data_IF_535359494379
#
_entry.id   IF_535359494379
#
_cell.length_a   1.000
_cell.length_b   1.000
_cell.length_c   1.000
_cell.angle_alpha   90.00
_cell.angle_beta   90.00
_cell.angle_gamma   90.00
#
_symmetry.space_group_name_H-M   'P 1'
#
loop_
_entity.id
_entity.type
_entity.pdbx_description
1 polymer ?
#
# COMPACT_ATOMS: atom_id res chain seq x y z
N UNK A 1 15.20 -19.68 -3.99
CA UNK A 1 14.14 -18.92 -3.48
C UNK A 1 12.95 -18.45 -4.71
N UNK A 2 11.34 -18.69 -4.06
CA UNK A 2 10.76 -17.99 -4.57
C UNK A 2 10.33 -16.76 -3.98
N UNK A 3 9.99 -16.47 -5.09
CA UNK A 3 9.73 -14.77 -5.32
C UNK A 3 8.09 -14.75 -4.28
N UNK A 4 7.56 -13.70 -3.60
CA UNK A 4 6.81 -13.82 -3.07
C UNK A 4 6.66 -14.37 -1.74
N UNK A 5 7.29 -14.76 -0.97
CA UNK A 5 7.41 -15.51 0.10
C UNK A 5 7.83 -14.95 1.65
N UNK A 6 7.45 -15.39 2.24
CA UNK A 6 7.64 -14.79 3.99
C UNK A 6 9.74 -14.61 4.16
N UNK A 7 9.91 -15.76 3.79
CA UNK A 7 11.66 -15.65 3.27
C UNK A 7 12.16 -14.71 2.62
N UNK A 8 11.17 -14.20 1.21
CA UNK A 8 11.72 -13.68 0.58
C UNK A 8 11.70 -12.12 0.95
N UNK A 9 10.77 -12.05 1.90
CA UNK A 9 10.32 -10.63 2.34
C UNK A 9 11.37 -10.41 3.72
N UNK A 10 11.92 -10.97 4.23
CA UNK A 10 12.93 -11.24 5.11
C UNK A 10 14.07 -10.73 4.40
N UNK A 11 14.35 -10.82 3.18
CA UNK A 11 15.31 -10.61 2.43
C UNK A 11 15.34 -9.00 2.04
N UNK A 12 13.78 -8.73 1.38
CA UNK A 12 13.82 -7.67 1.06
C UNK A 12 14.31 -6.40 2.59
N UNK A 13 13.65 -6.94 3.44
CA UNK A 13 13.77 -5.92 5.02
C UNK A 13 15.19 -6.00 5.14
N UNK A 14 15.50 -6.70 4.95
CA UNK A 14 17.33 -7.18 5.23
C UNK A 14 17.96 -5.82 4.42
N UNK A 15 17.63 -5.67 3.09
CA UNK A 15 18.22 -5.01 2.51
C UNK A 15 17.86 -3.33 2.95
N UNK A 16 16.41 -3.09 3.10
CA UNK A 16 15.79 -2.10 3.58
C UNK A 16 16.83 -1.63 4.73
N UNK A 17 17.18 -2.15 5.56
CA UNK A 17 17.31 -2.07 6.96
C UNK A 17 18.98 -1.93 6.94
N UNK A 18 19.94 -2.35 5.72
CA UNK A 18 21.07 -1.80 5.39
C UNK A 18 20.94 -0.44 4.44
N UNK A 19 20.19 0.06 3.60
CA UNK A 19 20.47 1.52 3.12
C UNK A 19 19.71 2.31 3.24
N UNK A 20 18.41 2.35 4.03
CA UNK A 20 17.67 3.41 4.43
C UNK A 20 16.92 3.65 5.29
N UNK A 21 16.67 4.21 6.27
CA UNK A 21 15.48 4.06 7.45
C UNK A 21 14.13 4.45 7.09
N UNK A 22 13.52 3.59 7.50
CA UNK A 22 11.80 3.73 7.32
C UNK A 22 11.22 4.49 7.86
N UNK A 23 10.08 5.01 7.24
CA UNK A 23 8.89 6.06 7.83
C UNK A 23 7.28 5.23 7.61
N UNK A 24 6.97 5.59 8.51
CA UNK A 24 5.12 5.64 8.75
C UNK A 24 5.19 6.42 7.67
N UNK A 25 3.64 5.90 7.34
CA UNK A 25 3.12 7.43 6.51
C UNK A 25 2.98 8.55 7.19
N UNK A 26 2.76 8.26 8.73
CA UNK A 26 2.20 9.81 9.05
C UNK A 26 3.43 10.43 9.34
N UNK A 27 4.27 9.83 10.25
CA UNK A 27 5.73 10.39 10.00
C UNK A 27 6.54 10.96 8.57
N UNK A 28 6.18 10.12 7.60
CA UNK A 28 6.38 11.26 6.15
C UNK A 28 5.85 12.18 5.89
N UNK A 29 4.61 12.43 6.43
CA UNK A 29 4.06 13.60 6.40
C UNK A 29 4.07 14.77 7.45
N UNK A 30 4.43 14.53 8.30
CA UNK A 30 5.31 15.05 9.45
C UNK A 30 6.61 15.76 8.77
N UNK A 31 7.77 14.71 8.50
CA UNK A 31 8.46 15.20 8.24
C UNK A 31 9.38 15.36 6.78
N UNK A 32 8.26 16.35 6.30
CA UNK A 32 8.74 16.44 4.49
C UNK A 32 10.14 17.00 4.37
N UNK A 33 10.69 17.88 5.48
CA UNK A 33 11.46 18.80 4.77
C UNK A 33 12.48 18.24 5.54
N UNK A 34 12.95 17.21 6.28
CA UNK A 34 14.10 16.93 7.38
C UNK A 34 14.69 15.77 6.46
N UNK A 35 14.39 14.87 6.10
CA UNK A 35 15.20 13.56 5.81
C UNK A 35 15.38 13.90 4.07
N UNK A 36 16.52 13.31 3.71
CA UNK A 36 17.32 13.31 3.03
C UNK A 36 17.07 12.36 1.59
N UNK A 37 16.72 10.79 2.68
CA UNK A 37 17.03 9.91 2.14
C UNK A 37 16.09 8.66 3.22
N UNK A 38 14.98 7.89 2.49
CA UNK A 38 14.10 7.43 3.27
C UNK A 38 13.26 6.19 2.49
N UNK A 39 12.81 4.98 2.88
CA UNK A 39 11.36 4.60 2.48
C UNK A 39 10.71 4.51 3.33
N UNK A 40 8.95 4.78 2.44
CA UNK A 40 8.05 4.54 3.04
C UNK A 40 7.51 2.72 2.84
N UNK A 41 7.42 2.70 3.83
CA UNK A 41 6.65 0.88 3.92
C UNK A 41 5.47 0.91 4.03
N UNK A 42 4.48 0.44 2.96
CA UNK A 42 2.87 0.82 3.07
C UNK A 42 2.40 -0.29 2.54
N UNK A 43 0.96 -0.99 3.70
CA UNK A 43 0.80 -2.46 3.27
C UNK A 43 -0.75 -2.54 3.47
N UNK A 44 -1.50 -2.61 1.59
CA UNK A 44 -2.69 -2.37 1.73
C UNK A 44 -2.89 -3.99 2.11
N UNK A 45 -3.79 -4.22 3.63
CA UNK A 45 -4.38 -5.27 4.14
C UNK A 45 -5.72 -5.56 3.74
N UNK A 46 -5.55 -6.18 2.23
CA UNK A 46 -7.29 -6.98 1.60
C UNK A 46 -7.66 -7.52 1.75
N UNK A 47 -7.06 -8.93 2.47
CA UNK A 47 -7.45 -10.41 3.15
C UNK A 47 -6.63 -10.61 4.25
N UNK A 48 -6.63 -11.87 5.02
CA UNK A 48 -5.64 -12.66 5.50
C UNK A 48 -4.75 -11.75 6.62
N UNK A 49 -5.43 -11.27 7.33
CA UNK A 49 -4.57 -10.61 8.20
C UNK A 49 -3.71 -10.65 9.04
N UNK A 50 -3.46 -12.10 9.23
CA UNK A 50 -2.47 -13.16 9.60
C UNK A 50 -1.66 -13.41 8.80
N UNK A 51 -1.34 -12.48 7.75
CA UNK A 51 -0.59 -12.40 6.72
C UNK A 51 0.25 -11.05 7.53
N UNK A 52 -0.59 -10.05 7.60
CA UNK A 52 -0.49 -8.95 7.40
C UNK A 52 0.63 -8.59 9.02
N UNK A 53 0.04 -9.53 10.12
CA UNK A 53 0.87 -9.63 10.91
C UNK A 53 2.66 -10.44 10.77
N UNK A 54 2.68 -11.47 10.04
CA UNK A 54 3.50 -12.10 10.11
C UNK A 54 4.42 -11.11 9.03
N UNK A 55 3.80 -10.34 8.60
CA UNK A 55 4.74 -9.22 7.65
C UNK A 55 5.43 -7.98 8.81
N UNK A 56 4.33 -7.68 9.76
CA UNK A 56 4.85 -6.99 10.66
C UNK A 56 5.87 -7.32 11.50
N UNK A 57 5.86 -8.36 12.29
CA UNK A 57 6.96 -9.11 12.88
C UNK A 57 8.25 -9.53 12.30
N UNK A 58 8.28 -9.54 11.11
CA UNK A 58 9.54 -9.66 10.17
C UNK A 58 10.24 -8.31 10.27
N UNK A 59 8.86 -7.57 10.06
CA UNK A 59 9.42 -5.76 9.99
C UNK A 59 10.37 -5.38 11.27
N UNK A 60 9.38 -5.58 12.08
CA UNK A 60 10.00 -5.42 13.72
C UNK A 60 11.41 -6.26 14.08
N UNK A 61 11.30 -7.23 13.90
CA UNK A 61 12.81 -7.79 13.61
C UNK A 61 14.14 -7.10 13.27
N UNK A 62 13.84 -6.48 11.93
CA UNK A 62 14.59 -5.95 11.11
C UNK A 62 14.82 -4.13 11.72
N UNK A 63 14.09 -3.53 12.81
CA UNK A 63 13.69 -2.43 13.52
C UNK A 63 13.03 -1.30 12.07
N UNK A 64 12.13 -1.91 11.65
CA UNK A 64 11.49 -1.37 10.09
C UNK A 64 9.92 -0.72 10.79
N UNK A 65 10.01 0.27 10.59
CA UNK A 65 8.58 1.23 10.44
C UNK A 65 7.74 1.21 9.46
N UNK A 66 6.38 0.98 9.45
CA UNK A 66 5.25 0.47 8.53
C UNK A 66 4.30 1.03 8.62
N UNK A 67 3.58 1.23 7.26
CA UNK A 67 1.75 1.52 7.51
C UNK A 67 1.08 0.43 7.26
N UNK A 68 0.29 -0.45 7.86
CA UNK A 68 -0.69 -1.04 7.50
C UNK A 68 -2.19 -0.15 7.38
N UNK A 69 -2.68 -0.80 5.95
CA UNK A 69 -4.26 0.04 5.73
C UNK A 69 -4.91 -0.89 5.77
N UNK A 70 -6.09 -1.09 7.07
CA UNK A 70 -7.01 -1.99 7.21
C UNK A 70 -8.36 -1.63 6.34
N UNK A 71 -8.99 -2.56 5.81
CA UNK A 71 -10.65 -2.53 5.30
C UNK A 71 -11.40 -2.50 6.52
N UNK A 72 -12.59 -2.59 6.56
CA UNK A 72 -13.61 -2.69 8.08
C UNK A 72 -14.38 -3.58 7.56
N UNK A 73 -13.80 -5.04 6.77
CA UNK A 73 -15.07 -5.88 5.95
C UNK A 73 -14.60 -6.56 7.21
N UNK A 74 -15.24 -7.86 7.55
CA UNK A 74 -15.35 -8.76 8.84
C UNK A 74 -14.41 -9.85 8.51
N UNK A 75 -13.80 -10.41 7.68
CA UNK A 75 -12.79 -11.13 7.36
C UNK A 75 -11.29 -10.32 7.63
N UNK A 76 -11.07 -9.19 7.64
CA UNK A 76 -9.85 -8.07 7.59
C UNK A 76 -9.87 -7.99 9.13
N UNK A 77 -10.92 -7.08 9.09
CA UNK A 77 -10.86 -6.26 10.83
C UNK A 77 -11.12 -6.83 11.80
N UNK A 78 -10.01 -7.26 12.48
CA UNK A 78 -9.78 -7.99 13.39
C UNK A 78 -8.52 -7.46 14.48
N UNK A 79 -9.60 -7.09 15.40
CA UNK A 79 -8.99 -6.10 16.58
C UNK A 79 -7.34 -6.31 17.05
N UNK A 80 -7.48 -7.90 17.54
CA UNK A 80 -6.19 -8.14 18.00
C UNK A 80 -5.24 -8.17 17.19
N UNK A 81 -5.43 -8.31 15.80
CA UNK A 81 -4.63 -8.16 14.78
C UNK A 81 -3.64 -6.79 14.46
N UNK A 82 -5.01 -5.97 14.79
CA UNK A 82 -4.50 -4.23 14.78
C UNK A 82 -3.98 -4.18 15.98
N UNK A 83 -4.42 -4.20 17.01
CA UNK A 83 -3.31 -4.03 17.98
C UNK A 83 -2.24 -4.68 18.28
N UNK A 84 -1.92 -5.59 17.59
CA UNK A 84 -0.37 -6.82 18.09
C UNK A 84 0.57 -5.44 16.92
N UNK A 85 0.27 -5.52 15.84
CA UNK A 85 1.04 -4.56 14.94
C UNK A 85 1.11 -3.57 15.32
N UNK A 86 -0.11 -2.79 15.79
CA UNK A 86 0.46 -1.25 16.38
C UNK A 86 1.27 -1.33 17.39
N UNK A 87 1.20 -2.40 18.14
CA UNK A 87 2.36 -2.88 19.30
C UNK A 87 3.70 -3.15 19.46
N UNK A 88 3.79 -3.49 17.71
CA UNK A 88 5.04 -3.44 17.28
C UNK A 88 5.60 -1.95 16.87
N UNK A 89 5.35 -0.90 16.50
CA UNK A 89 5.43 0.01 16.22
C UNK A 89 5.27 0.28 14.96
N UNK A 90 4.26 0.01 14.44
CA UNK A 90 3.76 0.08 12.97
C UNK A 90 2.54 1.31 13.24
N UNK A 91 2.59 1.94 11.98
CA UNK A 91 1.16 2.73 12.23
C UNK A 91 0.21 1.63 11.03
N UNK A 92 -1.48 1.97 11.91
CA UNK A 92 -2.51 1.48 11.61
C UNK A 92 -3.18 2.86 10.65
N UNK A 93 -3.70 2.16 9.37
CA UNK A 93 -4.09 3.38 8.82
C UNK A 93 -5.52 2.92 8.13
N UNK A 94 -6.82 3.72 7.43
CA UNK A 94 -7.59 3.35 7.30
C UNK A 94 -8.34 2.88 5.78
N UNK A 95 -8.29 1.49 5.30
CA UNK A 95 -7.75 1.36 3.94
C UNK A 95 -9.29 1.28 3.43
N UNK A 96 -10.18 2.63 3.03
CA UNK A 96 -11.25 3.05 2.72
C UNK A 96 -11.82 2.43 1.36
N UNK A 97 -13.15 2.36 1.54
CA UNK A 97 -13.95 1.54 0.10
C UNK A 97 -15.32 2.75 0.45
N UNK A 98 -15.71 3.38 0.35
CA UNK A 98 -16.91 4.23 0.62
C UNK A 98 -17.91 4.69 -0.57
N UNK A 99 -16.77 5.07 -1.39
CA UNK A 99 -17.75 5.34 -2.74
C UNK A 99 -17.88 3.70 -3.33
N UNK A 100 -17.47 2.80 -3.31
CA UNK A 100 -17.72 1.77 -3.60
C UNK A 100 -19.36 1.27 -2.74
N UNK A 101 -18.98 1.18 -1.38
CA UNK A 101 -20.19 0.65 -0.70
C UNK A 101 -21.52 1.29 -0.79
N UNK A 102 -21.28 3.06 -1.22
CA UNK A 102 -22.50 3.93 -1.46
C UNK A 102 -22.79 3.99 -3.15
N UNK A 103 -22.44 3.23 -4.08
CA UNK A 103 -22.86 3.22 -5.50
C UNK A 103 -22.62 4.27 -5.94
N UNK A 104 -21.48 4.95 -5.49
CA UNK A 104 -21.01 5.74 -5.96
C UNK A 104 -21.41 7.47 -5.54
N UNK A 105 -22.64 7.31 -4.62
CA UNK A 105 -23.19 8.61 -4.12
C UNK A 105 -22.12 9.18 -2.94
N UNK A 106 -21.62 10.31 -3.02
CA UNK A 106 -20.69 11.13 -2.21
C UNK A 106 -21.28 11.27 -0.85
N UNK A 107 -22.53 11.62 -0.63
CA UNK A 107 -23.13 12.09 0.46
C UNK A 107 -23.82 10.83 1.51
N UNK A 108 -23.81 9.50 1.00
CA UNK A 108 -23.88 8.20 1.62
C UNK A 108 -22.24 7.53 1.50
N UNK A 109 -21.44 7.86 1.07
CA UNK A 109 -20.21 7.91 1.06
C UNK A 109 -19.79 8.35 2.45
N UNK A 110 -19.54 9.49 2.65
CA UNK A 110 -19.46 10.23 3.86
C UNK A 110 -19.96 9.68 4.94
N UNK A 111 -21.10 9.19 5.22
CA UNK A 111 -21.56 8.86 6.38
C UNK A 111 -20.77 7.26 6.76
N UNK A 112 -20.57 6.69 5.76
CA UNK A 112 -19.96 5.34 5.71
C UNK A 112 -18.59 5.45 6.21
N UNK A 113 -18.05 6.32 5.63
CA UNK A 113 -16.77 6.74 5.93
C UNK A 113 -16.55 7.12 7.63
N UNK A 114 -17.29 8.08 7.98
CA UNK A 114 -17.34 8.42 9.39
C UNK A 114 -17.35 7.43 10.15
N UNK A 115 -18.52 6.34 10.19
CA UNK A 115 -18.93 4.97 10.89
C UNK A 115 -18.01 3.91 10.88
N UNK A 116 -16.95 4.15 9.58
CA UNK A 116 -15.83 3.17 9.85
C UNK A 116 -14.68 3.41 10.15
N UNK A 117 -14.45 5.31 10.50
CA UNK A 117 -13.13 5.95 11.20
C UNK A 117 -13.75 5.82 12.69
N UNK A 118 -14.56 5.68 12.82
CA UNK A 118 -15.23 5.82 14.14
C UNK A 118 -14.75 4.19 14.79
N UNK A 119 -14.72 3.06 14.17
CA UNK A 119 -14.60 1.90 14.30
C UNK A 119 -13.04 1.64 14.61
N UNK A 120 -12.49 2.12 13.49
CA UNK A 120 -10.50 2.52 13.94
C UNK A 120 -10.58 3.17 14.99
N UNK A 121 -11.34 4.22 15.58
CA UNK A 121 -10.68 5.04 16.53
C UNK A 121 -10.89 4.38 18.02
N UNK A 122 -12.15 3.42 18.09
CA UNK A 122 -12.06 1.99 19.28
C UNK A 122 -10.99 1.60 19.13
N UNK A 123 -9.89 1.40 18.56
CA UNK A 123 -8.63 0.62 18.41
C UNK A 123 -7.28 1.13 18.64
N UNK A 124 -7.21 2.34 17.12
CA UNK A 124 -6.15 3.10 17.08
C UNK A 124 -6.62 4.37 16.68
N UNK A 125 -5.69 5.72 17.23
CA UNK A 125 -5.85 7.17 15.98
C UNK A 125 -5.21 6.99 15.48
N UNK A 126 -6.40 6.56 14.41
CA UNK A 126 -6.33 6.84 12.98
C UNK A 126 -5.67 8.26 12.53
N UNK A 127 -4.43 8.47 11.84
CA UNK A 127 -4.19 9.37 11.20
C UNK A 127 -4.06 9.66 9.51
N UNK A 128 -3.70 8.28 8.94
CA UNK A 128 -3.61 7.98 7.39
C UNK A 128 -4.70 7.44 7.05
N UNK A 129 -4.99 7.69 5.77
CA UNK A 129 -6.07 7.16 5.01
C UNK A 129 -5.79 6.65 3.65
N UNK A 130 -5.92 5.61 2.98
CA UNK A 130 -5.71 5.07 1.44
C UNK A 130 -6.97 4.80 0.77
N UNK A 131 -7.41 5.07 -0.48
CA UNK A 131 -8.62 3.90 -1.33
C UNK A 131 -7.91 2.48 -1.24
N UNK A 132 -9.30 1.98 -1.11
CA UNK A 132 -9.34 0.21 -1.95
C UNK A 132 -9.68 0.59 -3.15
N UNK A 133 -8.54 -0.09 -3.92
CA UNK A 133 -8.67 0.03 -5.39
C UNK A 133 -9.64 -1.25 -5.91
N UNK A 134 -10.86 -1.23 -5.77
CA UNK A 134 -11.29 -2.43 -5.86
C UNK A 134 -11.70 -2.13 -7.94
N UNK A 135 -10.87 -3.64 -8.42
CA UNK A 135 -11.16 -3.35 -9.99
C UNK A 135 -12.72 -3.71 -10.41
N UNK A 136 -13.83 -4.03 -9.51
CA UNK A 136 -14.79 -4.64 -10.11
C UNK A 136 -15.58 -3.61 -10.30
N UNK A 137 -15.23 -2.57 -9.44
CA UNK A 137 -16.12 -1.44 -10.11
C UNK A 137 -15.59 0.09 -10.35
N UNK A 138 -16.63 0.65 -11.14
CA UNK A 138 -15.87 1.85 -11.67
C UNK A 138 -15.59 3.53 -10.74
N UNK A 139 -16.19 3.14 -9.79
CA UNK A 139 -15.72 4.21 -8.62
C UNK A 139 -14.74 4.26 -8.58
N UNK A 140 -14.09 5.62 -8.52
CA UNK A 140 -12.93 5.85 -8.28
C UNK A 140 -13.54 6.13 -6.36
N UNK A 141 -12.72 5.67 -5.32
CA UNK A 141 -12.86 5.78 -3.33
C UNK A 141 -12.35 7.70 -3.35
N UNK A 142 -11.67 8.37 -4.53
CA UNK A 142 -10.65 9.00 -3.96
C UNK A 142 -11.76 9.93 -4.46
N UNK A 143 -12.71 9.70 -5.02
CA UNK A 143 -14.07 10.87 -5.55
C UNK A 143 -14.44 11.50 -4.16
N UNK A 144 -15.16 10.70 -3.30
CA UNK A 144 -14.42 11.50 -1.85
C UNK A 144 -14.52 12.61 -1.87
N UNK A 145 -12.99 12.59 -1.56
CA UNK A 145 -12.11 14.07 -1.54
C UNK A 145 -12.64 15.41 -2.38
N UNK A 146 -13.31 15.13 -3.66
CA UNK A 146 -13.76 16.31 -4.26
C UNK A 146 -14.87 17.02 -4.02
N UNK A 147 -15.53 16.10 -2.90
CA UNK A 147 -16.48 16.76 -1.98
C UNK A 147 -16.66 17.43 -0.69
N UNK A 148 -15.72 16.62 -0.12
CA UNK A 148 -14.97 16.31 1.56
C UNK A 148 -13.67 16.50 1.68
N UNK A 149 -13.23 17.69 2.87
CA UNK A 149 -12.21 17.35 3.33
C UNK A 149 -11.87 16.51 4.52
N UNK A 150 -10.76 15.48 3.83
CA UNK A 150 -10.54 14.66 5.15
C UNK A 150 -10.18 15.36 6.26
N UNK A 151 -9.09 16.39 6.42
CA UNK A 151 -8.67 17.09 7.15
C UNK A 151 -9.50 17.54 8.55
N UNK A 152 -10.98 17.44 8.36
CA UNK A 152 -11.97 17.73 8.79
C UNK A 152 -12.39 16.50 9.89
N UNK A 153 -12.17 15.59 9.34
CA UNK A 153 -11.95 14.43 10.23
C UNK A 153 -10.80 13.89 11.23
N UNK A 154 -10.00 14.79 11.27
CA UNK A 154 -8.22 14.81 11.33
C UNK A 154 -7.51 13.61 10.75
N UNK A 155 -8.10 13.48 9.80
CA UNK A 155 -6.68 12.57 8.68
C UNK A 155 -5.67 13.89 7.89
N UNK A 156 -4.56 12.97 8.43
CA UNK A 156 -3.46 14.18 8.06
C UNK A 156 -2.79 14.45 6.39
N UNK A 157 -3.39 12.75 5.93
CA UNK A 157 -3.31 12.76 4.49
C UNK A 157 -4.13 11.62 3.95
N UNK A 158 -3.87 11.60 2.68
CA UNK A 158 -4.72 9.85 1.99
C UNK A 158 -3.36 9.89 1.06
N UNK A 159 -2.97 8.59 1.19
CA UNK A 159 -1.65 8.14 0.00
C UNK A 159 -1.57 8.06 -0.93
N UNK A 160 -2.67 8.68 -2.04
CA UNK A 160 -2.33 8.89 -3.44
C UNK A 160 -2.50 10.51 -3.41
N UNK A 161 -3.24 11.09 -2.87
CA UNK A 161 -3.30 12.38 -2.45
C UNK A 161 -2.24 13.47 -2.44
N UNK A 162 -1.46 12.80 -0.93
CA UNK A 162 -0.80 13.24 -0.01
C UNK A 162 0.96 13.37 -0.26
N UNK A 163 1.04 11.88 -1.00
CA UNK A 163 2.48 11.73 -2.00
C UNK A 163 2.81 12.42 -2.62
N UNK A 164 4.01 12.88 -2.38
CA UNK A 164 5.04 13.81 -3.43
C UNK A 164 5.62 12.84 -4.35
N UNK A 165 5.36 13.87 -5.58
CA UNK A 165 5.96 13.26 -7.47
C UNK A 165 7.16 12.73 -7.17
N UNK A 166 8.38 13.59 -6.64
CA UNK A 166 10.04 13.05 -6.54
C UNK A 166 9.88 11.12 -5.55
N UNK A 167 8.77 10.36 -5.14
CA UNK A 167 9.27 9.53 -4.25
C UNK A 167 8.85 8.40 -5.65
N UNK A 168 9.50 7.76 -5.46
CA UNK A 168 9.80 6.61 -6.31
C UNK A 168 8.96 5.49 -6.01
N UNK A 169 7.85 4.86 -7.01
CA UNK A 169 6.77 4.01 -6.30
C UNK A 169 6.61 3.01 -7.01
N UNK A 170 7.16 1.47 -5.99
CA UNK A 170 6.41 0.35 -6.30
C UNK A 170 6.06 -0.69 -5.10
N UNK A 171 5.57 -1.18 -6.48
CA UNK A 171 4.23 -1.90 -5.73
C UNK A 171 3.97 -3.33 -6.31
N UNK A 172 3.90 -4.28 -5.44
CA UNK A 172 3.59 -5.53 -5.97
C UNK A 172 2.20 -6.10 -6.29
N UNK A 173 1.83 -5.15 -6.54
CA UNK A 173 -0.55 -5.80 -7.42
C UNK A 173 0.22 -6.67 -8.86
N UNK A 174 -0.13 -7.85 -8.87
CA UNK A 174 -0.15 -8.85 -9.60
C UNK A 174 1.30 -9.44 -9.93
N UNK A 175 2.05 -10.07 -8.59
CA UNK A 175 3.16 -10.67 -8.56
C UNK A 175 4.24 -10.52 -8.95
N UNK A 176 4.49 -8.53 -9.44
CA UNK A 176 5.54 -7.79 -9.82
C UNK A 176 5.96 -6.95 -9.70
N UNK A 177 7.17 -6.55 -9.41
CA UNK A 177 7.31 -5.17 -9.34
C UNK A 177 7.18 -4.05 -10.36
N UNK A 178 6.56 -4.34 -11.66
CA UNK A 178 6.56 -3.82 -12.79
C UNK A 178 5.20 -2.89 -12.85
N UNK A 179 4.80 -2.31 -13.89
CA UNK A 179 4.12 -1.72 -14.10
C UNK A 179 2.29 -2.28 -14.81
N UNK A 180 2.80 -3.59 -15.50
CA UNK A 180 2.05 -4.61 -16.09
C UNK A 180 0.41 -4.47 -16.04
N UNK A 181 0.08 -4.37 -14.60
CA UNK A 181 -1.51 -4.62 -13.74
C UNK A 181 -1.68 -3.50 -12.61
N UNK A 182 -0.94 -2.64 -12.29
CA UNK A 182 -1.77 -1.49 -11.95
C UNK A 182 -2.08 -0.33 -12.72
N UNK A 183 -3.60 -0.62 -12.65
CA UNK A 183 -4.42 0.10 -13.14
C UNK A 183 -4.99 1.45 -12.29
N UNK A 184 -5.59 1.10 -11.18
CA UNK A 184 -6.28 2.00 -9.77
C UNK A 184 -4.69 2.50 -8.67
N UNK A 185 -3.81 1.83 -9.14
CA UNK A 185 -2.47 2.11 -7.79
C UNK A 185 -1.74 2.45 -8.51
N UNK A 186 -1.89 4.19 -8.68
CA UNK A 186 -1.14 5.30 -9.08
C UNK A 186 -1.04 6.58 -8.16
N UNK A 187 -0.51 6.94 -7.87
CA UNK A 187 -0.33 8.69 -7.25
C UNK A 187 -0.94 9.30 -8.46
N UNK A 188 -1.96 10.50 -8.67
CA UNK A 188 -2.46 11.13 -9.32
C UNK A 188 -1.51 12.38 -9.82
N UNK A 189 -0.90 12.75 -9.13
CA UNK A 189 0.12 13.80 -8.93
C UNK A 189 1.07 13.05 -10.12
N UNK A 190 1.36 11.58 -9.75
CA UNK A 190 2.63 10.98 -11.21
C UNK A 190 1.83 10.76 -12.35
N UNK A 191 0.42 11.25 -12.67
CA UNK A 191 0.05 10.94 -14.21
C UNK A 191 -0.35 12.08 -14.56
N UNK A 192 -0.59 13.53 -14.27
CA UNK A 192 -0.70 14.72 -15.11
C UNK A 192 1.34 14.70 -15.53
N UNK A 193 2.24 14.31 -15.26
CA UNK A 193 2.76 14.56 -15.90
C UNK A 193 4.19 13.19 -16.49
N UNK A 194 3.21 12.97 -17.05
CA UNK A 194 3.69 11.79 -18.32
C UNK A 194 4.02 12.33 -19.45
N UNK A 195 4.30 13.86 -19.77
CA UNK A 195 5.17 14.29 -20.64
C UNK A 195 6.34 15.19 -20.24
N UNK A 196 6.74 14.92 -18.76
CA UNK A 196 7.76 15.87 -18.22
C UNK A 196 9.16 14.83 -17.98
N UNK A 197 10.14 15.45 -18.30
CA UNK A 197 11.45 14.96 -17.99
C UNK A 197 11.45 15.01 -16.09
N UNK A 198 10.75 14.45 -15.27
CA UNK A 198 10.76 14.36 -13.88
C UNK A 198 10.28 12.56 -13.28
N UNK A 199 9.86 11.66 -14.52
CA UNK A 199 9.47 10.49 -13.96
C UNK A 199 10.57 9.87 -13.34
N UNK A 200 10.78 10.15 -12.21
CA UNK A 200 11.63 8.79 -11.44
C UNK A 200 11.65 7.68 -11.63
N UNK A 201 10.25 7.53 -11.96
CA UNK A 201 9.82 6.37 -12.19
C UNK A 201 9.90 5.52 -13.58
N UNK A 202 9.83 6.49 -14.17
CA UNK A 202 10.20 6.39 -15.91
C UNK A 202 11.18 4.78 -16.46
N UNK A 203 12.20 4.83 -16.00
CA UNK A 203 13.19 4.40 -16.65
C UNK A 203 13.30 3.15 -15.65
N UNK A 204 13.04 2.86 -14.16
CA UNK A 204 12.95 1.59 -13.94
C UNK A 204 12.33 0.68 -13.25
N UNK A 205 10.73 0.89 -13.56
CA UNK A 205 9.89 0.57 -13.32
C UNK A 205 9.62 -0.88 -14.72
N UNK A 206 10.20 -0.56 -15.60
CA UNK A 206 10.08 -1.21 -16.89
C UNK A 206 11.12 -2.46 -16.45
N UNK A 207 12.10 -2.34 -15.71
CA UNK A 207 13.74 -3.28 -15.31
C UNK A 207 13.24 -3.84 -13.79
N UNK A 208 12.34 -3.29 -13.25
CA UNK A 208 12.33 -4.17 -11.88
C UNK A 208 11.03 -5.07 -11.95
N UNK A 209 10.93 -6.30 -11.47
CA UNK A 209 10.34 -7.21 -11.86
C UNK A 209 10.04 -8.59 -10.93
N UNK A 210 11.20 -8.56 -10.25
CA UNK A 210 11.32 -9.63 -9.18
C UNK A 210 11.39 -9.11 -7.86
N UNK A 211 11.18 -9.55 -6.85
CA UNK A 211 12.24 -8.80 -5.16
C UNK A 211 13.66 -8.64 -5.29
N UNK A 212 14.16 -9.60 -6.31
CA UNK A 212 15.85 -9.85 -6.05
C UNK A 212 16.30 -7.87 -7.08
N UNK A 213 15.09 -8.09 -7.98
CA UNK A 213 15.55 -6.69 -8.98
C UNK A 213 15.25 -5.35 -7.97
N UNK A 214 13.90 -5.71 -6.86
CA UNK A 214 14.08 -4.11 -6.21
C UNK A 214 15.12 -4.34 -4.89
N UNK A 215 15.50 -5.21 -4.49
CA UNK A 215 17.05 -5.78 -3.95
C UNK A 215 18.04 -4.93 -4.07
N UNK A 216 18.13 -4.94 -5.28
CA UNK A 216 19.69 -4.87 -6.16
C UNK A 216 19.31 -3.43 -6.19
N UNK A 217 17.96 -2.84 -6.76
CA UNK A 217 17.93 -1.47 -6.67
C UNK A 217 18.14 -0.48 -5.39
N UNK A 218 17.19 -1.20 -4.49
CA UNK A 218 17.82 -0.68 -3.20
C UNK A 218 19.28 -0.64 -2.31
N UNK A 219 19.93 -1.82 -3.05
CA UNK A 219 21.25 -1.69 -2.58
C UNK A 219 22.29 -0.61 -3.35
N UNK A 220 21.81 -0.24 -4.37
CA UNK A 220 22.37 0.68 -5.65
C UNK A 220 22.25 1.89 -4.82
N UNK A 221 21.34 2.29 -4.01
CA UNK A 221 21.61 3.75 -3.11
C UNK A 221 21.50 4.84 -4.53
N UNK A 222 20.96 4.68 -5.44
CA UNK A 222 20.31 5.67 -6.43
C UNK A 222 18.86 6.12 -6.36
N UNK A 223 18.17 5.68 -5.87
CA UNK A 223 17.28 6.64 -5.21
C UNK A 223 17.22 7.20 -3.88
N UNK A 224 16.79 7.93 -3.79
CA UNK A 224 16.36 9.16 -2.44
C UNK A 224 15.11 8.73 -1.83
N UNK A 225 14.27 8.34 -2.45
CA UNK A 225 12.89 8.58 -1.87
C UNK A 225 12.09 7.71 -2.55
N UNK A 226 11.98 6.26 -1.40
CA UNK A 226 11.47 5.48 -2.49
C UNK A 226 9.69 5.06 -1.32
N UNK A 227 9.23 4.21 -1.98
CA UNK A 227 7.92 4.11 -1.31
C UNK A 227 7.03 2.57 -2.32
N UNK A 228 7.33 1.68 -1.23
CA UNK A 228 6.84 0.42 -1.45
C UNK A 228 5.71 -0.13 -0.77
N UNK A 229 4.64 -0.27 -2.01
CA UNK A 229 3.53 -0.76 -1.50
C UNK A 229 2.99 -2.64 -1.86
N UNK A 230 3.18 -3.24 -0.53
CA UNK A 230 3.04 -4.53 -0.68
C UNK A 230 2.11 -4.75 0.35
N UNK A 231 0.71 -6.08 -0.60
CA UNK A 231 -0.09 -6.79 -0.26
C UNK A 231 0.17 -7.85 0.72
N UNK A 232 0.07 -7.98 2.05
CA UNK A 232 0.84 -9.06 2.94
C UNK A 232 0.06 -10.38 2.61
N UNK A 233 -1.24 -10.58 1.76
CA UNK A 233 -1.88 -12.03 1.20
C UNK A 233 -0.90 -12.57 0.57
N UNK A 234 -0.19 -11.93 -0.04
CA UNK A 234 0.72 -12.48 -1.24
C UNK A 234 1.60 -13.17 -1.48
N UNK A 235 2.43 -12.64 0.09
CA UNK A 235 3.59 -12.98 1.09
C UNK A 235 3.43 -14.45 1.75
N UNK A 236 3.61 -15.32 0.96
CA UNK A 236 2.94 -16.90 1.33
C UNK A 236 4.02 -17.41 2.62
N UNK A 237 3.20 -18.08 3.43
CA UNK A 237 3.80 -19.05 4.15
C UNK A 237 4.42 -20.07 3.89
N UNK A 238 3.79 -21.28 2.83
CA UNK A 238 3.94 -22.26 2.54
C UNK A 238 4.12 -22.15 1.18
N UNK A 239 4.69 -23.48 0.21
CA UNK A 239 3.94 -23.71 -1.10
C UNK A 239 2.63 -23.68 -1.74
N UNK A 240 1.98 -24.58 -0.78
CA UNK A 240 0.93 -24.64 -1.51
C UNK A 240 -0.06 -22.91 -1.14
N UNK A 241 0.04 -22.00 0.13
CA UNK A 241 -0.47 -20.79 -0.38
C UNK A 241 0.12 -20.25 -1.14
N UNK A 242 1.29 -20.04 -1.52
CA UNK A 242 2.14 -19.47 -2.71
C UNK A 242 1.36 -20.11 -4.09
N UNK A 243 0.66 -20.94 -4.52
CA UNK A 243 0.07 -21.63 -5.77
C UNK A 243 -1.22 -21.01 -5.31
N UNK A 244 -2.26 -21.04 -4.64
CA UNK A 244 -3.64 -20.64 -4.25
C UNK A 244 -3.15 -18.96 -4.59
N UNK A 245 -2.46 -18.42 -4.01
CA UNK A 245 -2.13 -16.61 -4.17
C UNK A 245 -1.67 -16.85 -5.74
N UNK A 246 -1.03 -17.53 -6.62
CA UNK A 246 -0.84 -17.40 -8.27
C UNK A 246 -1.67 -17.64 -8.48
N UNK A 247 -2.83 -18.96 -8.63
CA UNK A 247 -4.09 -19.19 -9.55
C UNK A 247 -4.57 -17.78 -9.35
N UNK A 248 -5.05 -16.98 -8.20
CA UNK A 248 -6.04 -16.39 -8.19
C UNK A 248 -5.60 -14.98 -8.77
N UNK A 249 -4.48 -14.25 -8.34
CA UNK A 249 -3.83 -12.97 -9.10
C UNK A 249 -3.91 -13.19 -10.66
N UNK A 250 -3.62 -14.37 -11.09
CA UNK A 250 -3.92 -14.71 -12.80
C UNK A 250 -5.08 -14.55 -13.38
N UNK A 251 -6.25 -14.81 -12.49
CA UNK A 251 -7.47 -14.76 -12.53
C UNK A 251 -7.94 -13.16 -12.86
N UNK A 252 -7.32 -12.32 -11.83
CA UNK A 252 -7.77 -11.31 -11.32
C UNK A 252 -6.80 -10.27 -12.66
N UNK A 253 -5.85 -10.86 -12.97
CA UNK A 253 -5.18 -10.35 -14.27
C UNK A 253 -5.64 -10.68 -15.54
N UNK A 254 -5.96 -11.74 -15.71
CA UNK A 254 -6.79 -12.19 -16.74
C UNK A 254 -8.44 -11.20 -16.57
N UNK A 255 -9.41 -11.25 -15.76
CA UNK A 255 -10.47 -10.03 -15.98
C UNK A 255 -9.98 -8.87 -16.29
N UNK A 256 -8.82 -7.83 -15.88
CA UNK A 256 -8.57 -6.42 -15.86
C UNK A 256 -8.06 -6.64 -17.54
N UNK A 257 -7.88 -7.57 -18.28
CA UNK A 257 -7.03 -7.47 -19.31
C UNK A 257 -8.37 -7.33 -20.38
N UNK A 258 -9.87 -8.42 -20.43
CA UNK A 258 -10.36 -8.43 -20.86
C UNK A 258 -11.37 -7.14 -20.33
N UNK A 259 -11.23 -6.48 -19.23
CA UNK A 259 -12.17 -5.09 -19.36
C UNK A 259 -11.50 -4.21 -19.62
N UNK A 260 -10.67 -4.01 -20.19
CA UNK A 260 -9.39 -2.86 -20.83
C UNK A 260 -9.72 -3.05 -22.40
N UNK A 261 -9.94 -4.10 -22.80
CA UNK A 261 -9.72 -4.36 -24.01
C UNK A 261 -11.70 -4.26 -24.75
N UNK A 262 -12.40 -3.85 -24.22
CA UNK A 262 -14.23 -3.52 -23.85
C UNK A 262 -14.46 -1.75 -23.48
#
# INVERSE_FOLDING_TARGET
MLDFTIEKYGKLCSAIKGNYETLTFNEYLNSMNSKSKFIILRHDVDRMPENALKTAEVEHEFNLKSTYYFRTNKSVFRKEIIEEIASLGHEIGYHYECMDKAGGDPDKAIIVFKEELKKFREIYDVKTICMHGNPLTKHDNRDLWKKYDYGKFGISGETYLSMKEDVAYFSDTGRTWGKEYKIKDFNINLSNNYNSNYNCNSNYNSKIKTTDDLINLIESKKLEKICILAHPERWSKNLFEWMGYFTFDKGVQGFKILRNKF
#
